data_IF_176921977736
#
_entry.id   IF_176921977736
#
_cell.length_a   1.000
_cell.length_b   1.000
_cell.length_c   1.000
_cell.angle_alpha   90.00
_cell.angle_beta   90.00
_cell.angle_gamma   90.00
#
_symmetry.space_group_name_H-M   'P 1'
#
loop_
_entity.id
_entity.type
_entity.pdbx_description
1 polymer ?
#
# COMPACT_ATOMS: atom_id res chain seq x y z
N UNK A 1 -6.62 -5.60 7.15
CA UNK A 1 -6.89 -4.63 6.09
C UNK A 1 -8.16 -3.74 6.18
N UNK A 2 -7.90 -2.83 5.67
CA UNK A 2 -8.82 -1.46 5.84
C UNK A 2 -9.03 -1.01 4.24
N UNK A 3 -10.18 -1.18 3.89
CA UNK A 3 -10.25 -0.01 2.56
C UNK A 3 -11.29 1.20 2.18
N UNK A 4 -10.84 1.60 2.25
CA UNK A 4 -11.06 3.04 2.59
C UNK A 4 -11.65 3.92 0.84
N UNK A 5 -12.50 3.56 0.40
CA UNK A 5 -13.20 4.54 -0.51
C UNK A 5 -12.89 6.23 -0.68
N UNK A 6 -12.37 5.92 -2.43
CA UNK A 6 -12.21 7.73 -2.67
C UNK A 6 -13.60 8.42 -2.28
N UNK A 7 -12.98 9.65 -1.34
CA UNK A 7 -14.52 10.31 -0.97
C UNK A 7 -14.70 10.06 0.63
N UNK A 8 -13.58 9.44 1.06
CA UNK A 8 -13.91 9.19 2.53
C UNK A 8 -13.20 9.99 3.41
N UNK A 9 -13.81 10.35 4.57
CA UNK A 9 -12.84 11.29 5.81
C UNK A 9 -11.78 10.16 6.40
N UNK A 10 -10.81 10.50 6.93
CA UNK A 10 -10.03 9.25 7.27
C UNK A 10 -8.60 10.24 7.62
N UNK A 11 -8.04 9.39 8.78
CA UNK A 11 -7.01 9.54 9.53
C UNK A 11 -6.29 8.58 10.12
N UNK A 12 -4.79 8.72 10.25
CA UNK A 12 -3.68 8.08 10.85
C UNK A 12 -3.50 8.73 12.03
N UNK A 13 -4.21 8.18 13.22
CA UNK A 13 -3.73 8.28 14.64
C UNK A 13 -2.39 7.91 15.53
N UNK A 14 -1.98 8.52 16.06
CA UNK A 14 -0.46 8.48 16.84
C UNK A 14 -0.43 7.06 17.59
N UNK A 15 0.66 6.22 17.03
CA UNK A 15 0.82 5.10 17.39
C UNK A 15 0.59 4.02 16.15
N UNK A 16 -0.05 4.61 15.22
CA UNK A 16 -0.61 3.70 13.90
C UNK A 16 0.55 3.39 13.04
N UNK A 17 1.26 2.09 12.95
CA UNK A 17 1.67 1.49 12.04
C UNK A 17 1.08 1.07 11.18
N UNK A 18 1.40 1.75 9.71
CA UNK A 18 0.80 0.90 8.67
C UNK A 18 1.90 0.58 7.45
N UNK A 19 0.84 -0.21 6.39
CA UNK A 19 1.22 -0.17 5.09
C UNK A 19 0.27 0.07 4.47
N UNK A 20 0.20 1.01 3.44
CA UNK A 20 -0.63 1.95 2.52
C UNK A 20 -0.69 1.86 1.51
N UNK A 21 -1.85 1.71 0.32
CA UNK A 21 -1.52 1.24 -0.81
C UNK A 21 -2.50 2.05 -1.26
N UNK A 22 -2.18 3.41 -2.24
CA UNK A 22 -3.28 4.13 -2.79
C UNK A 22 -3.26 3.98 -3.93
N UNK A 23 -4.28 4.29 -5.03
CA UNK A 23 -3.96 5.32 -6.18
C UNK A 23 -3.00 6.05 -6.40
N UNK A 24 -2.22 5.85 -7.71
CA UNK A 24 -1.06 7.09 -7.71
C UNK A 24 -1.89 8.44 -8.55
N UNK A 25 -2.41 9.25 -7.17
CA UNK A 25 -3.13 10.67 -7.75
C UNK A 25 -2.67 11.35 -7.13
N UNK A 26 -2.33 13.13 -6.93
CA UNK A 26 -1.88 13.97 -6.24
C UNK A 26 -3.08 14.39 -6.10
N UNK A 27 -4.37 13.71 -6.04
CA UNK A 27 -5.07 14.83 -5.47
C UNK A 27 -5.17 14.41 -3.81
N UNK A 28 -5.07 15.47 -2.93
CA UNK A 28 -5.16 15.09 -1.44
C UNK A 28 -6.04 16.22 -0.81
N UNK A 29 -6.98 16.01 -0.44
CA UNK A 29 -7.69 16.99 0.37
C UNK A 29 -7.72 17.18 1.91
N UNK A 30 -6.86 18.07 2.27
CA UNK A 30 -6.47 18.04 3.57
C UNK A 30 -7.87 18.50 4.11
N UNK A 31 -8.69 18.14 5.03
CA UNK A 31 -9.82 18.61 5.96
C UNK A 31 -9.34 19.12 7.42
N UNK A 32 -8.92 18.18 8.02
CA UNK A 32 -7.95 18.79 9.33
C UNK A 32 -7.18 18.10 9.38
N UNK A 33 -5.58 18.85 9.88
CA UNK A 33 -4.52 18.21 10.71
C UNK A 33 -3.76 18.68 11.74
N UNK A 34 -4.58 18.45 12.43
CA UNK A 34 -4.01 18.02 14.12
C UNK A 34 -3.29 19.38 14.75
N UNK A 35 -3.16 20.40 13.82
CA UNK A 35 -2.79 21.48 14.02
C UNK A 35 -0.85 21.57 13.84
N UNK A 36 -0.48 20.28 13.34
CA UNK A 36 0.57 20.42 12.87
C UNK A 36 1.58 21.60 12.17
N UNK A 37 2.76 21.66 12.77
CA UNK A 37 3.41 22.89 11.70
C UNK A 37 5.03 22.08 11.31
N UNK A 38 5.57 22.18 10.24
CA UNK A 38 6.57 22.33 9.46
C UNK A 38 7.62 22.79 10.83
N UNK A 39 9.07 22.31 10.46
CA UNK A 39 10.16 22.93 11.37
C UNK A 39 10.28 24.20 11.33
N UNK A 40 9.35 24.74 10.64
CA UNK A 40 9.17 26.80 10.74
C UNK A 40 8.71 27.13 10.87
N UNK A 41 7.21 26.27 11.90
CA UNK A 41 6.20 26.65 12.60
C UNK A 41 4.79 26.54 11.85
N UNK A 42 5.10 26.67 10.41
CA UNK A 42 4.11 26.90 9.51
C UNK A 42 3.39 25.58 9.35
N UNK A 43 1.72 26.10 9.14
CA UNK A 43 0.68 24.64 9.18
C UNK A 43 0.67 24.56 7.81
N UNK A 44 0.16 23.53 7.58
CA UNK A 44 -0.21 22.56 6.03
C UNK A 44 -1.37 23.51 5.79
N UNK A 45 -1.58 23.74 4.50
CA UNK A 45 -2.52 24.20 3.80
C UNK A 45 -4.08 22.82 3.90
N UNK A 46 -5.41 23.76 4.32
CA UNK A 46 -6.33 22.93 4.19
C UNK A 46 -7.32 23.27 2.95
N UNK A 47 -8.20 22.22 2.46
CA UNK A 47 -8.71 22.10 1.87
C UNK A 47 -10.30 22.23 2.19
N UNK A 48 -10.84 22.86 2.78
CA UNK A 48 -11.96 22.15 3.20
C UNK A 48 -12.86 22.51 2.40
N UNK A 49 -13.35 23.42 1.63
CA UNK A 49 -14.28 23.31 0.61
C UNK A 49 -14.04 22.39 -0.56
N UNK A 50 -12.91 21.99 -1.04
CA UNK A 50 -12.79 20.93 -1.75
C UNK A 50 -12.86 19.57 -1.04
N UNK A 51 -12.73 19.57 0.20
CA UNK A 51 -12.68 18.55 0.53
C UNK A 51 -13.96 17.81 0.79
N UNK A 52 -15.14 18.97 1.18
CA UNK A 52 -16.50 18.69 1.10
C UNK A 52 -16.89 18.47 0.13
N UNK A 53 -16.82 18.91 -0.97
CA UNK A 53 -17.39 19.09 -2.24
C UNK A 53 -17.32 17.61 -2.66
N UNK A 54 -16.19 16.66 -2.27
CA UNK A 54 -15.97 15.81 -3.41
C UNK A 54 -16.24 14.47 -1.85
N UNK A 55 -16.92 14.67 -0.96
CA UNK A 55 -17.48 13.66 -0.25
C UNK A 55 -18.45 12.78 -0.20
N UNK A 56 -18.51 11.58 -0.26
CA UNK A 56 -19.22 10.51 -0.36
C UNK A 56 -19.69 10.19 0.83
N UNK A 57 -20.36 11.06 1.33
CA UNK A 57 -21.28 10.02 3.13
C UNK A 57 -21.66 8.40 2.56
N UNK A 58 -21.74 7.90 1.72
CA UNK A 58 -22.76 6.58 1.87
C UNK A 58 -22.01 5.47 1.62
N UNK A 59 -20.45 6.17 0.88
CA UNK A 59 -19.13 4.93 1.14
C UNK A 59 -19.10 4.52 2.10
N UNK A 60 -19.14 2.77 2.57
CA UNK A 60 -18.67 2.25 3.62
C UNK A 60 -17.50 2.24 3.92
N UNK A 61 -16.24 2.05 4.77
CA UNK A 61 -15.36 1.73 4.80
C UNK A 61 -15.20 0.25 4.90
N UNK A 62 -14.71 -0.53 4.73
CA UNK A 62 -14.89 -2.68 4.38
C UNK A 62 -13.48 -3.06 5.57
N UNK A 63 -13.59 -3.23 6.58
CA UNK A 63 -12.90 -3.71 7.65
C UNK A 63 -12.42 -5.26 7.22
N UNK A 64 -11.64 -6.60 6.85
CA UNK A 64 -11.30 -7.35 7.01
C UNK A 64 -10.02 -7.81 7.61
N UNK A 65 -10.47 -9.04 8.41
CA UNK A 65 -9.22 -9.73 8.62
C UNK A 65 -8.17 -9.94 7.14
N UNK A 66 -6.97 -10.07 7.39
CA UNK A 66 -5.65 -10.28 6.78
C UNK A 66 -4.95 -10.98 7.36
N UNK A 67 -4.47 -12.22 6.98
CA UNK A 67 -3.97 -13.09 7.66
C UNK A 67 -2.90 -13.63 6.78
N UNK A 68 -1.68 -13.69 7.34
CA UNK A 68 -0.54 -14.97 6.41
C UNK A 68 -1.02 -15.83 5.87
N UNK A 69 -1.20 -16.23 4.57
CA UNK A 69 -1.15 -17.18 3.85
C UNK A 69 -2.24 -16.61 3.00
N UNK A 70 -3.07 -15.43 2.93
CA UNK A 70 -4.58 -14.91 2.38
C UNK A 70 -4.07 -14.48 1.13
N UNK A 71 -4.66 -14.13 0.17
CA UNK A 71 -5.17 -13.40 -0.96
C UNK A 71 -6.52 -12.27 -1.06
N UNK A 72 -6.12 -11.56 -0.55
CA UNK A 72 -7.55 -10.08 -0.79
C UNK A 72 -7.61 -9.38 -2.90
N UNK A 73 -8.10 -9.60 -3.05
CA UNK A 73 -8.58 -9.18 -4.40
C UNK A 73 -10.04 -7.82 -4.27
N UNK A 74 -9.13 -6.66 -4.65
CA UNK A 74 -10.33 -5.62 -4.48
C UNK A 74 -10.03 -4.76 -5.92
N UNK A 75 -10.84 -3.85 -5.19
CA UNK A 75 -11.09 -3.14 -7.00
C UNK A 75 -9.77 -2.92 -8.16
N UNK A 76 -9.16 -1.97 -6.88
CA UNK A 76 -7.72 -1.82 -8.04
C UNK A 76 -6.43 -2.41 -7.79
N UNK A 77 -6.81 -3.67 -6.88
CA UNK A 77 -5.31 -4.69 -7.08
C UNK A 77 -5.46 -5.53 -6.25
N UNK A 78 -4.74 -6.45 -6.40
CA UNK A 78 -4.82 -7.77 -5.44
C UNK A 78 -3.59 -7.65 -4.23
N UNK A 79 -4.15 -7.97 -3.08
CA UNK A 79 -3.14 -8.58 -2.02
C UNK A 79 -2.75 -9.58 -1.72
N UNK A 80 -1.47 -9.85 -1.63
CA UNK A 80 -0.68 -11.31 -0.76
C UNK A 80 -0.65 -11.13 0.74
N UNK A 81 -0.37 -11.85 1.52
CA UNK A 81 0.31 -11.69 2.93
C UNK A 81 1.20 -12.99 3.16
N UNK A 82 2.12 -13.15 2.98
CA UNK A 82 2.76 -14.56 2.63
C UNK A 82 3.93 -14.80 3.24
N UNK A 83 4.61 -16.01 3.23
CA UNK A 83 6.16 -16.07 3.57
C UNK A 83 6.36 -16.52 2.55
N UNK A 84 7.88 -15.74 2.28
CA UNK A 84 8.85 -15.93 0.84
C UNK A 84 10.05 -16.39 1.46
N UNK A 85 10.40 -17.53 0.51
CA UNK A 85 11.32 -18.67 0.76
C UNK A 85 12.14 -18.68 -0.80
N UNK A 86 13.18 -18.89 -0.84
CA UNK A 86 14.28 -19.59 -2.50
C UNK A 86 13.58 -18.72 -3.44
N UNK A 87 12.32 -18.67 -4.13
CA UNK A 87 12.06 -17.73 -5.35
C UNK A 87 11.04 -16.48 -4.99
N UNK A 88 10.93 -15.74 -5.63
CA UNK A 88 9.96 -15.15 -6.06
C UNK A 88 9.83 -14.61 -7.13
N UNK A 89 8.67 -15.14 -7.15
CA UNK A 89 7.79 -14.57 -8.71
C UNK A 89 6.44 -13.84 -9.00
N UNK A 90 6.50 -13.37 -10.09
CA UNK A 90 5.76 -12.65 -10.17
C UNK A 90 4.79 -13.25 -11.64
N UNK A 91 3.52 -13.43 -11.45
CA UNK A 91 3.12 -14.68 -12.79
C UNK A 91 1.88 -13.47 -13.82
N UNK A 92 1.74 -11.93 -12.96
CA UNK A 92 1.17 -10.89 -13.72
C UNK A 92 2.01 -10.55 -14.56
N UNK A 93 1.05 -10.08 -15.65
CA UNK A 93 1.15 -8.91 -16.80
C UNK A 93 1.49 -7.64 -16.51
N UNK A 94 1.67 -7.29 -14.93
CA UNK A 94 2.00 -6.06 -14.45
C UNK A 94 3.17 -6.06 -13.75
N UNK A 95 4.00 -5.27 -13.13
CA UNK A 95 4.77 -5.19 -11.88
C UNK A 95 3.89 -5.10 -10.89
N UNK A 96 4.63 -6.22 -9.59
CA UNK A 96 3.99 -6.15 -8.37
C UNK A 96 5.31 -5.48 -7.44
N UNK A 97 4.72 -4.75 -6.75
CA UNK A 97 5.63 -4.60 -5.21
C UNK A 97 5.09 -5.70 -4.25
N UNK A 98 6.65 -5.99 -3.59
CA UNK A 98 7.22 -6.65 -2.68
C UNK A 98 7.69 -6.30 -1.45
N UNK A 99 6.29 -5.82 -0.20
CA UNK A 99 7.15 -5.03 0.82
C UNK A 99 7.90 -6.25 2.06
N UNK A 100 8.72 -6.06 2.08
CA UNK A 100 9.14 -7.10 3.50
C UNK A 100 8.94 -6.77 4.96
N UNK A 101 7.36 -7.47 5.72
CA UNK A 101 6.83 -6.98 6.62
C UNK A 101 8.09 -7.50 8.47
N UNK A 102 8.76 -8.96 7.74
CA UNK A 102 9.67 -9.06 8.64
C UNK A 102 10.51 -10.35 7.88
N UNK A 103 11.80 -9.81 8.78
CA UNK A 103 12.77 -11.00 8.02
C UNK A 103 13.72 -10.15 7.05
N UNK A 104 14.26 -11.15 6.40
CA UNK A 104 15.71 -10.14 5.35
C UNK A 104 15.56 -10.98 4.22
N UNK A 105 15.62 -10.60 2.55
CA UNK A 105 15.91 -11.54 1.73
C UNK A 105 17.29 -10.94 0.85
N UNK A 106 18.09 -11.92 1.01
CA UNK A 106 19.22 -11.50 -0.02
C UNK A 106 18.96 -12.27 -1.00
N UNK A 107 19.23 -11.41 -2.44
CA UNK A 107 19.34 -11.25 -4.27
C UNK A 107 20.33 -11.16 -4.09
N UNK A 108 20.88 -11.36 -5.92
CA UNK A 108 22.53 -11.13 -6.58
C UNK A 108 22.46 -9.49 -6.42
N UNK A 109 23.46 -9.29 -5.35
CA UNK A 109 23.65 -8.18 -5.41
C UNK A 109 23.12 -7.44 -4.47
N UNK A 110 21.81 -7.54 -3.82
CA UNK A 110 21.01 -6.52 -2.92
C UNK A 110 20.62 -7.45 -1.61
N UNK A 111 20.15 -6.84 -0.67
CA UNK A 111 19.55 -7.30 0.42
C UNK A 111 18.08 -6.49 0.57
N UNK A 112 17.21 -6.84 1.06
CA UNK A 112 15.56 -6.09 1.30
C UNK A 112 15.47 -6.69 3.06
N UNK A 113 14.97 -5.85 3.38
CA UNK A 113 14.80 -5.92 4.84
C UNK A 113 13.57 -5.64 5.00
N UNK A 114 13.36 -5.54 6.49
CA UNK A 114 11.86 -5.11 6.72
C UNK A 114 12.10 -3.86 6.58
N UNK A 115 10.14 -3.30 6.45
CA UNK A 115 10.34 -1.80 5.74
C UNK A 115 10.80 -1.68 4.34
N UNK A 116 11.26 -2.46 3.73
CA UNK A 116 12.01 -2.49 2.43
C UNK A 116 11.33 -3.13 1.21
N UNK A 117 10.57 -2.20 0.43
CA UNK A 117 10.13 -2.89 -0.77
C UNK A 117 11.05 -3.25 -2.11
N UNK A 118 10.37 -4.07 -3.11
CA UNK A 118 11.13 -4.47 -4.33
C UNK A 118 10.29 -4.70 -5.40
N UNK A 119 10.61 -3.93 -6.51
CA UNK A 119 9.71 -3.64 -7.74
C UNK A 119 9.97 -5.32 -8.34
N UNK A 120 8.69 -5.87 -8.62
CA UNK A 120 8.65 -7.47 -9.45
C UNK A 120 8.55 -7.78 -10.70
N UNK A 121 9.37 -6.96 -11.87
CA UNK A 121 8.71 -6.73 -12.68
C UNK A 121 7.59 -7.87 -13.61
N UNK A 122 6.73 -7.80 -14.87
CA UNK A 122 5.84 -8.93 -15.19
C UNK A 122 6.82 -10.26 -15.52
N UNK A 123 6.53 -11.38 -15.50
CA UNK A 123 7.09 -12.55 -15.06
C UNK A 123 8.31 -13.01 -14.61
N UNK A 124 8.65 -11.87 -13.71
CA UNK A 124 10.08 -12.32 -13.21
C UNK A 124 10.21 -13.47 -11.98
N UNK A 125 10.82 -14.05 -12.40
CA UNK A 125 11.28 -14.81 -11.72
C UNK A 125 12.78 -14.74 -10.38
N UNK A 126 13.08 -14.42 -9.17
CA UNK A 126 14.38 -13.77 -8.97
C UNK A 126 14.54 -15.41 -7.64
N UNK A 127 15.49 -15.22 -7.66
CA UNK A 127 15.89 -16.40 -6.66
C UNK A 127 16.68 -15.57 -5.28
N UNK A 128 16.51 -15.90 -4.38
CA UNK A 128 16.18 -15.03 -2.96
C UNK A 128 17.17 -16.66 -1.76
N UNK A 129 17.66 -16.03 -1.31
CA UNK A 129 18.34 -16.55 0.26
C UNK A 129 17.51 -15.85 1.37
N UNK A 130 17.38 -17.02 2.31
CA UNK A 130 16.32 -16.30 3.50
C UNK A 130 14.98 -16.38 3.25
N UNK A 131 14.04 -15.78 4.09
CA UNK A 131 12.99 -15.72 4.52
C UNK A 131 11.97 -14.88 5.33
N UNK A 132 11.31 -14.29 4.21
CA UNK A 132 11.15 -13.10 4.90
C UNK A 132 9.50 -13.33 4.69
N UNK A 133 8.30 -12.66 5.65
CA UNK A 133 7.06 -12.29 5.67
C UNK A 133 6.64 -11.11 5.14
N UNK A 134 6.27 -11.07 3.97
CA UNK A 134 6.26 -10.35 3.06
C UNK A 134 4.66 -9.54 2.28
N UNK A 135 4.47 -8.55 1.84
CA UNK A 135 2.87 -8.22 1.52
C UNK A 135 3.04 -8.05 -0.29
N UNK A 136 2.29 -8.48 -0.53
CA UNK A 136 2.50 -8.37 -2.57
C UNK A 136 1.19 -7.88 -2.87
N UNK A 137 1.60 -6.74 -3.44
CA UNK A 137 0.69 -5.99 -4.28
C UNK A 137 0.41 -5.60 -5.41
N UNK A 138 -0.65 -6.17 -6.29
CA UNK A 138 -0.49 -6.19 -7.65
C UNK A 138 -1.57 -5.33 -8.07
N UNK A 139 -1.15 -4.35 -8.88
CA UNK A 139 -2.09 -3.60 -9.76
C UNK A 139 -3.15 -4.63 -11.00
N UNK A 140 -4.43 -3.68 -10.68
CA UNK A 140 -5.63 -4.06 -11.87
C UNK A 140 -4.70 -3.11 -12.83
N UNK A 141 -5.12 -3.67 -14.37
CA UNK A 141 -5.27 -2.67 -15.28
C UNK A 141 -6.62 -2.37 -15.69
N UNK A 142 -7.11 -0.95 -15.62
CA UNK A 142 -8.57 -0.50 -15.95
C UNK A 142 -8.54 -0.18 -17.29
N UNK A 143 -7.69 0.37 -17.36
CA UNK A 143 -7.64 0.53 -19.23
C UNK A 143 -7.66 -0.53 -20.21
N UNK A 144 -9.31 -0.91 -20.59
CA UNK A 144 -9.58 -1.21 -21.55
C UNK A 144 -9.99 -0.03 -22.82
N UNK A 145 -9.09 -0.27 -24.20
CA UNK A 145 -9.11 0.73 -24.93
C UNK A 145 -10.89 0.76 -25.29
#
# INVERSE_FOLDING_TARGET
>A
LIYIPSGTIHALTKGALVYEIQQATDITYRFYDYDRTDEFGKKRQLHVKRAVETLQPMQKVTKTTFKLGEEVQLREFTIKHLVVEQTLKNSADVASVVTIVNGVLKMAGSVCQSGQSILLLPHECISIIGKAEAIIATPHIYWSS
#
